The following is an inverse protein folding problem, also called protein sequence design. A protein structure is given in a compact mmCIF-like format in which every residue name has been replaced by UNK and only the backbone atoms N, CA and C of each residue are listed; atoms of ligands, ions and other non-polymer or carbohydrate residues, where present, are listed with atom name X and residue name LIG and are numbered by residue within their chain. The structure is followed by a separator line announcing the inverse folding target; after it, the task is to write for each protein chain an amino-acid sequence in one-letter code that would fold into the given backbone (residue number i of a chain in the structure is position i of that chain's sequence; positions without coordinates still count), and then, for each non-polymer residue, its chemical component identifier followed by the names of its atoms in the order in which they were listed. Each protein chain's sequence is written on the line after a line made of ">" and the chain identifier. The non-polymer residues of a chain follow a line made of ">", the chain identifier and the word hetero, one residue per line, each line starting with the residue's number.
data_IF_557694677187
#
_entry.id   IF_557694677187
#
_cell.length_a   1.000
_cell.length_b   1.000
_cell.length_c   1.000
_cell.angle_alpha   90.00
_cell.angle_beta   90.00
_cell.angle_gamma   90.00
#
_symmetry.space_group_name_H-M   'P 1'
#
loop_
_entity.id
_entity.type
_entity.pdbx_description
1 polymer ?
#
# COMPACT_ATOMS: atom_id res chain seq x y z
N UNK A 1 7.29 15.63 -15.43
CA UNK A 1 7.77 16.47 -15.04
C UNK A 1 9.72 16.60 -15.05
N UNK A 2 10.42 17.65 -14.61
CA UNK A 2 11.62 17.66 -15.17
C UNK A 2 12.57 18.61 -13.89
N UNK A 3 13.27 18.04 -12.95
CA UNK A 3 14.02 18.32 -12.25
C UNK A 3 13.45 18.95 -11.01
N UNK A 4 12.19 18.57 -10.95
CA UNK A 4 11.48 19.27 -9.90
C UNK A 4 11.72 18.89 -8.47
N UNK A 5 11.61 20.31 -7.64
CA UNK A 5 11.73 20.75 -6.68
C UNK A 5 11.37 21.30 -5.91
N UNK A 6 11.18 21.27 -4.29
CA UNK A 6 10.76 22.06 -3.02
C UNK A 6 10.72 22.45 -2.07
N UNK A 7 11.84 23.46 -2.02
CA UNK A 7 12.39 23.90 -1.19
C UNK A 7 10.82 24.89 0.06
N UNK A 8 11.10 24.64 1.73
CA UNK A 8 10.36 25.59 2.06
C UNK A 8 11.14 26.17 3.33
N UNK A 9 10.90 28.22 3.29
CA UNK A 9 11.97 28.45 4.40
C UNK A 9 11.18 28.34 5.39
N UNK A 10 12.16 27.66 6.70
CA UNK A 10 11.64 27.01 8.05
C UNK A 10 12.43 28.35 9.16
N UNK A 11 11.62 29.71 9.93
CA UNK A 11 12.16 30.56 10.34
C UNK A 11 11.84 29.58 11.96
N UNK A 12 13.08 30.25 12.83
CA UNK A 12 12.93 29.61 14.06
C UNK A 12 11.41 30.53 15.39
N UNK A 13 11.85 31.88 14.69
CA UNK A 13 11.14 32.22 14.88
C UNK A 13 10.45 33.81 14.55
N UNK A 14 8.92 33.92 14.76
CA UNK A 14 8.42 35.12 13.90
C UNK A 14 9.54 36.28 13.73
N UNK A 15 9.88 37.03 13.87
CA UNK A 15 10.85 37.96 13.81
C UNK A 15 12.16 37.68 12.86
N UNK A 16 12.64 36.12 12.41
CA UNK A 16 13.54 36.14 11.84
C UNK A 16 12.66 36.40 10.80
N UNK A 17 11.64 36.18 9.98
CA UNK A 17 10.94 36.38 8.78
C UNK A 17 11.09 37.72 8.31
N UNK A 18 10.99 39.22 9.51
CA UNK A 18 11.02 40.42 9.49
C UNK A 18 12.25 40.78 9.20
N UNK A 19 12.90 39.83 9.91
CA UNK A 19 15.01 40.23 10.26
C UNK A 19 15.23 39.70 8.42
N UNK A 20 15.09 38.57 7.77
CA UNK A 20 15.30 38.17 6.34
C UNK A 20 14.60 39.38 5.45
N UNK A 21 13.58 39.75 5.50
CA UNK A 21 13.14 40.77 4.70
C UNK A 21 13.75 42.35 4.80
N UNK A 22 14.51 42.53 5.62
CA UNK A 22 14.93 43.83 5.75
C UNK A 22 16.47 43.95 5.70
N UNK A 23 17.32 42.81 6.60
CA UNK A 23 18.44 43.03 6.61
C UNK A 23 19.62 42.68 5.54
N UNK A 24 18.98 41.63 4.88
CA UNK A 24 19.87 41.81 3.76
C UNK A 24 19.83 42.47 2.09
N UNK A 25 18.76 43.18 2.43
CA UNK A 25 18.54 44.64 1.57
C UNK A 25 19.71 45.17 2.05
N UNK A 26 19.90 46.02 3.66
CA UNK A 26 20.73 46.78 3.81
C UNK A 26 22.04 46.12 3.57
N UNK A 27 22.10 45.31 3.93
CA UNK A 27 23.70 44.71 3.93
C UNK A 27 24.20 44.22 2.94
N UNK A 28 23.28 44.53 1.02
CA UNK A 28 23.98 44.65 0.16
C UNK A 28 24.11 45.84 -0.11
N UNK A 29 23.91 46.92 0.39
CA UNK A 29 23.71 48.15 0.13
C UNK A 29 24.64 48.54 0.80
N UNK A 30 25.71 47.97 1.72
CA UNK A 30 26.32 48.49 2.80
C UNK A 30 27.81 47.11 2.46
N UNK A 31 27.44 46.49 1.17
CA UNK A 31 28.46 45.61 0.69
C UNK A 31 28.99 44.31 1.45
N UNK A 32 28.42 44.00 2.83
CA UNK A 32 28.06 42.93 3.84
C UNK A 32 27.60 41.58 3.19
N UNK A 33 28.49 40.55 3.98
CA UNK A 33 27.63 39.02 3.19
C UNK A 33 26.37 39.70 3.80
N UNK A 34 25.36 39.13 3.53
CA UNK A 34 23.97 38.74 4.09
C UNK A 34 23.91 37.49 4.86
N UNK A 35 23.69 38.32 5.87
CA UNK A 35 23.09 37.15 6.71
C UNK A 35 21.42 35.91 6.55
N UNK A 36 21.45 35.01 6.48
CA UNK A 36 20.76 33.98 6.11
C UNK A 36 19.72 33.50 7.29
N UNK A 37 18.70 34.20 7.81
CA UNK A 37 17.70 33.90 8.76
C UNK A 37 16.77 32.69 8.95
N UNK A 38 16.52 32.34 7.78
CA UNK A 38 15.84 30.56 7.92
C UNK A 38 16.47 29.57 7.75
N UNK A 39 16.20 28.30 7.77
CA UNK A 39 17.03 26.70 7.38
C UNK A 39 15.79 26.14 6.48
N UNK A 40 16.25 26.16 5.16
CA UNK A 40 15.92 25.41 4.21
C UNK A 40 15.88 23.94 4.71
N UNK A 41 14.19 23.49 4.23
CA UNK A 41 13.46 22.29 3.70
C UNK A 41 13.23 22.02 3.22
N UNK A 42 14.04 21.20 2.22
CA UNK A 42 13.63 20.24 1.50
C UNK A 42 12.69 19.22 1.01
N UNK A 43 11.99 19.67 0.57
CA UNK A 43 10.29 18.34 1.12
C UNK A 43 10.66 17.27 -0.52
N UNK A 44 11.06 17.97 -1.60
CA UNK A 44 11.05 17.58 -2.83
C UNK A 44 12.99 17.71 -3.32
N UNK A 45 13.42 16.91 -3.76
CA UNK A 45 15.06 17.16 -4.58
C UNK A 45 14.75 16.72 -5.52
N UNK A 46 14.98 17.20 -7.20
CA UNK A 46 15.20 16.68 -8.63
C UNK A 46 14.62 15.48 -8.73
N UNK A 47 13.04 15.51 -9.17
CA UNK A 47 12.27 14.55 -9.41
C UNK A 47 11.90 14.36 -10.79
N UNK A 48 12.30 14.02 -11.48
CA UNK A 48 12.22 13.53 -13.19
C UNK A 48 10.87 12.21 -13.12
N UNK A 49 9.84 12.58 -13.64
CA UNK A 49 8.95 11.42 -14.27
C UNK A 49 8.18 11.62 -15.45
N UNK A 50 7.61 10.70 -16.15
CA UNK A 50 6.57 11.03 -16.85
C UNK A 50 5.77 10.02 -16.80
N UNK A 51 4.24 10.05 -16.96
CA UNK A 51 3.09 9.29 -16.79
C UNK A 51 2.24 9.70 -17.75
N UNK A 52 2.01 8.33 -18.78
CA UNK A 52 1.40 7.93 -20.24
C UNK A 52 0.12 8.52 -19.95
N UNK A 53 -1.16 8.55 -20.67
CA UNK A 53 -2.12 8.98 -21.01
C UNK A 53 -2.83 7.44 -20.48
N UNK A 54 -3.74 7.08 -19.77
CA UNK A 54 -4.29 5.91 -19.23
C UNK A 54 -3.37 5.15 -18.38
N UNK A 55 -2.43 5.33 -18.14
CA UNK A 55 -1.61 4.90 -16.82
C UNK A 55 -1.84 4.99 -15.65
N UNK A 56 -1.98 4.05 -14.99
CA UNK A 56 -2.33 3.40 -13.13
C UNK A 56 -1.22 3.75 -12.77
N UNK A 57 -0.49 4.71 -12.02
CA UNK A 57 0.90 5.14 -11.26
C UNK A 57 0.46 5.11 -9.81
N UNK A 58 0.85 4.16 -9.08
CA UNK A 58 1.25 4.13 -7.29
C UNK A 58 2.36 4.46 -6.96
N UNK A 59 2.12 5.44 -6.00
CA UNK A 59 3.47 6.33 -5.45
C UNK A 59 3.14 5.58 -4.11
N UNK A 60 4.64 5.19 -3.52
CA UNK A 60 4.77 5.08 -2.00
C UNK A 60 6.18 5.14 -1.59
N UNK A 61 6.01 5.18 0.14
CA UNK A 61 7.38 5.88 0.63
C UNK A 61 6.33 6.06 1.76
N UNK A 62 8.02 6.66 2.91
CA UNK A 62 7.43 6.83 4.32
C UNK A 62 6.47 7.81 4.49
N UNK A 63 6.23 8.38 5.50
CA UNK A 63 5.74 9.07 6.38
C UNK A 63 6.61 10.47 6.19
N UNK A 64 5.92 11.73 5.68
CA UNK A 64 7.14 13.07 5.20
C UNK A 64 8.28 12.12 4.27
N UNK A 65 8.35 11.14 2.95
CA UNK A 65 8.99 11.32 1.59
C UNK A 65 8.41 11.98 0.63
N UNK A 66 7.57 13.29 1.21
CA UNK A 66 6.95 14.42 0.04
C UNK A 66 6.08 13.96 -0.64
N UNK A 67 5.29 12.97 -0.65
CA UNK A 67 4.37 12.29 -1.31
C UNK A 67 2.99 13.04 -1.80
N UNK A 68 2.68 13.49 -0.49
CA UNK A 68 1.45 14.95 -0.60
C UNK A 68 2.03 16.28 -1.20
N UNK A 69 3.66 16.63 -1.18
CA UNK A 69 3.73 17.92 -1.56
C UNK A 69 3.96 17.48 -2.91
N UNK A 70 4.35 16.25 -3.63
CA UNK A 70 4.45 15.80 -4.81
C UNK A 70 3.02 16.37 -5.38
N UNK A 71 2.00 15.49 -4.57
CA UNK A 71 0.77 15.92 -5.38
C UNK A 71 -0.13 17.25 -5.35
N UNK A 72 0.28 18.36 -4.70
CA UNK A 72 -0.02 19.44 -4.55
C UNK A 72 0.56 20.37 -5.99
N UNK A 73 1.90 19.50 -6.03
CA UNK A 73 2.72 20.23 -7.16
C UNK A 73 2.22 20.20 -8.59
N UNK A 74 1.58 18.64 -8.70
CA UNK A 74 0.90 17.94 -9.84
C UNK A 74 -0.31 18.65 -10.04
N UNK A 75 -1.58 18.95 -8.87
CA UNK A 75 -2.84 19.47 -8.98
C UNK A 75 -2.44 21.08 -9.09
N UNK A 76 -1.40 21.50 -9.22
CA UNK A 76 -0.94 23.15 -9.18
C UNK A 76 -1.70 24.05 -8.19
N UNK A 77 -1.88 23.00 -7.06
CA UNK A 77 -2.15 24.05 -5.78
C UNK A 77 -0.95 24.36 -5.14
N UNK A 78 0.09 24.33 -5.00
CA UNK A 78 1.44 24.21 -4.80
C UNK A 78 2.47 24.76 -5.91
N UNK A 79 2.98 26.09 -6.03
CA UNK A 79 4.37 26.10 -7.13
C UNK A 79 5.60 25.34 -6.40
N UNK A 80 6.35 25.28 -7.74
CA UNK A 80 7.87 24.20 -7.05
C UNK A 80 8.75 25.51 -7.28
N UNK A 81 9.79 25.52 -6.18
CA UNK A 81 10.94 25.96 -6.02
C UNK A 81 12.08 25.91 -7.47
N UNK A 82 12.02 25.47 -8.14
CA UNK A 82 12.91 24.52 -9.03
C UNK A 82 12.20 23.77 -9.89
N UNK A 83 12.24 23.42 -11.02
CA UNK A 83 11.73 22.64 -12.31
C UNK A 83 10.45 23.15 -12.59
N UNK A 84 10.49 21.92 -13.70
CA UNK A 84 8.47 22.84 -14.17
C UNK A 84 7.82 21.23 -13.85
N UNK A 85 6.83 21.22 -13.87
CA UNK A 85 5.32 20.41 -13.97
C UNK A 85 4.42 20.59 -15.36
N UNK A 86 4.36 19.62 -16.00
CA UNK A 86 3.86 20.21 -17.05
C UNK A 86 2.64 19.14 -17.32
N UNK A 87 1.13 19.06 -16.76
CA UNK A 87 -0.09 18.71 -17.07
C UNK A 87 -0.75 18.84 -18.00
N UNK A 88 -1.72 17.72 -18.67
CA UNK A 88 -1.93 18.02 -19.79
C UNK A 88 -3.69 16.77 -19.62
N UNK A 89 -4.43 18.04 -19.69
CA UNK A 89 -6.35 17.59 -19.13
C UNK A 89 -6.69 17.61 -17.40
N UNK A 90 -7.62 17.56 -17.90
CA UNK A 90 -8.51 18.00 -16.66
C UNK A 90 -8.32 16.82 -15.20
N UNK A 91 -7.97 17.74 -13.83
CA UNK A 91 -7.81 16.71 -12.93
C UNK A 91 -9.21 16.93 -12.05
N UNK A 92 -9.02 15.53 -11.39
CA UNK A 92 -9.97 15.27 -10.45
C UNK A 92 -9.03 15.05 -9.05
N UNK A 93 -8.80 15.80 -8.09
CA UNK A 93 -8.25 15.25 -7.02
C UNK A 93 -8.80 15.10 -5.66
N UNK A 94 -8.89 13.84 -4.86
CA UNK A 94 -9.48 13.05 -3.91
C UNK A 94 -8.33 13.87 -2.51
N UNK A 95 -7.44 14.54 -2.65
CA UNK A 95 -6.65 14.99 -1.70
C UNK A 95 -7.06 15.53 -0.61
N UNK A 96 -8.08 16.53 -1.04
CA UNK A 96 -8.83 17.44 -0.26
C UNK A 96 -10.30 17.17 -0.45
N UNK A 97 -11.31 16.32 0.34
CA UNK A 97 -12.33 16.00 -0.32
C UNK A 97 -13.33 16.92 0.02
N UNK A 98 -13.96 17.70 -0.57
CA UNK A 98 -15.13 18.89 -0.31
C UNK A 98 -13.87 20.07 0.40
N UNK A 99 -12.90 20.02 -0.20
CA UNK A 99 -12.35 21.39 -0.52
C UNK A 99 -12.95 22.72 -1.40
N UNK A 100 -13.41 24.10 -1.29
CA UNK A 100 -14.21 24.19 -1.57
C UNK A 100 -15.87 24.33 -1.55
N UNK A 101 -16.07 23.06 -0.64
CA UNK A 101 -17.36 23.27 -0.61
C UNK A 101 -18.10 24.40 0.84
N UNK A 102 -19.08 25.32 0.37
CA UNK A 102 -19.97 25.59 1.49
C UNK A 102 -20.43 25.41 2.51
N UNK A 103 -20.57 25.66 3.41
CA UNK A 103 -20.90 24.96 4.85
C UNK A 103 -22.72 25.24 4.87
N UNK A 104 -22.91 26.57 4.21
CA UNK A 104 -24.19 27.01 4.08
C UNK A 104 -25.02 26.98 3.09
N UNK A 105 -24.38 26.27 1.93
CA UNK A 105 -24.78 26.16 0.64
C UNK A 105 -25.74 24.33 0.90
N UNK A 106 -26.97 24.03 0.21
CA UNK A 106 -27.50 22.83 -0.13
C UNK A 106 -26.35 21.85 -0.40
N UNK A 107 -26.88 20.52 -0.46
CA UNK A 107 -25.80 19.52 -1.65
C UNK A 107 -25.43 19.99 -2.89
N UNK A 108 -27.06 20.12 -3.41
CA UNK A 108 -27.32 20.81 -4.96
C UNK A 108 -26.47 21.79 -4.92
N UNK A 109 -26.53 22.83 -4.54
CA UNK A 109 -25.58 24.43 -4.61
C UNK A 109 -23.99 24.05 -4.41
N UNK A 110 -23.37 23.26 -3.60
CA UNK A 110 -22.06 22.52 -3.57
C UNK A 110 -21.40 21.84 -5.04
N UNK A 111 -22.65 20.78 -5.42
CA UNK A 111 -22.29 19.69 -6.26
C UNK A 111 -22.50 20.98 -7.57
N UNK A 112 -22.63 21.97 -7.60
CA UNK A 112 -22.84 23.15 -9.06
C UNK A 112 -21.49 23.54 -9.23
N UNK A 113 -21.25 24.67 -7.70
CA UNK A 113 -20.04 25.08 -6.84
C UNK A 113 -18.85 24.32 -7.86
N UNK A 114 -18.87 23.39 -7.20
CA UNK A 114 -17.73 22.56 -6.80
C UNK A 114 -17.35 22.39 -8.61
N UNK A 115 -18.28 21.50 -9.43
CA UNK A 115 -18.02 20.99 -10.61
C UNK A 115 -17.93 22.38 -11.62
N UNK A 116 -18.59 23.55 -11.46
CA UNK A 116 -17.86 24.87 -12.15
C UNK A 116 -16.76 25.05 -11.99
N UNK A 117 -15.85 24.88 -10.76
CA UNK A 117 -14.89 24.79 -10.46
C UNK A 117 -14.01 24.54 -11.30
N UNK A 118 -14.02 22.74 -11.27
CA UNK A 118 -13.40 21.90 -12.22
C UNK A 118 -13.94 21.93 -13.84
N UNK A 119 -14.10 23.52 -13.90
CA UNK A 119 -14.32 23.52 -15.44
C UNK A 119 -16.03 23.28 -16.52
N UNK A 120 -16.69 22.68 -15.81
CA UNK A 120 -17.69 22.15 -16.20
C UNK A 120 -19.08 23.57 -16.63
N UNK A 121 -19.12 23.28 -17.67
CA UNK A 121 -20.77 24.06 -18.08
C UNK A 121 -21.81 23.86 -17.33
N UNK A 122 -22.41 24.40 -17.30
CA UNK A 122 -24.04 24.43 -16.60
C UNK A 122 -24.77 22.95 -16.92
N UNK A 123 -24.99 22.82 -18.51
CA UNK A 123 -25.59 21.62 -18.96
C UNK A 123 -24.68 20.78 -19.13
N UNK A 124 -23.49 20.41 -19.30
CA UNK A 124 -22.86 19.16 -18.79
C UNK A 124 -23.04 18.90 -17.22
N UNK A 125 -23.29 19.76 -15.52
CA UNK A 125 -23.49 19.66 -14.56
C UNK A 125 -25.46 18.56 -14.87
N UNK A 126 -25.85 19.80 -15.18
CA UNK A 126 -27.20 19.07 -15.18
C UNK A 126 -27.17 17.70 -16.11
N UNK A 127 -26.78 17.17 -16.64
CA UNK A 127 -26.63 16.21 -17.33
C UNK A 127 -26.18 14.80 -16.53
N UNK A 128 -25.27 15.32 -15.59
CA UNK A 128 -24.44 14.25 -14.46
C UNK A 128 -25.03 14.47 -13.17
N UNK A 129 -25.74 15.84 -13.15
CA UNK A 129 -26.60 15.51 -11.59
C UNK A 129 -26.99 14.69 -10.98
N UNK A 130 -28.16 14.08 -11.46
CA UNK A 130 -28.65 12.68 -11.39
C UNK A 130 -27.81 11.65 -10.78
N UNK A 131 -26.93 11.11 -12.04
CA UNK A 131 -25.44 10.50 -11.86
C UNK A 131 -24.68 10.60 -10.27
N UNK A 132 -24.59 12.00 -10.44
CA UNK A 132 -23.88 12.31 -8.79
C UNK A 132 -24.71 12.01 -7.66
N UNK A 133 -25.85 12.21 -8.00
CA UNK A 133 -26.73 11.98 -6.09
C UNK A 133 -26.89 11.07 -5.77
N UNK A 134 -27.11 10.12 -7.16
CA UNK A 134 -27.12 8.41 -6.65
C UNK A 134 -25.87 7.90 -6.74
N UNK A 135 -24.71 8.06 -6.84
CA UNK A 135 -23.46 7.96 -6.18
C UNK A 135 -23.73 8.03 -5.21
N UNK A 136 -23.30 9.07 -4.34
CA UNK A 136 -23.41 10.03 -3.17
C UNK A 136 -24.63 9.56 -2.45
N UNK A 137 -25.71 9.01 -2.39
CA UNK A 137 -26.62 8.04 -2.08
C UNK A 137 -26.88 9.05 -0.39
N UNK A 138 -27.27 10.08 -0.26
CA UNK A 138 -27.33 11.25 1.19
C UNK A 138 -28.84 11.46 1.10
N UNK A 139 -29.64 10.81 -0.39
CA UNK A 139 -31.13 11.20 -0.33
C UNK A 139 -31.57 12.62 0.06
N UNK A 140 -32.79 12.81 0.67
CA UNK A 140 -33.41 14.50 1.11
C UNK A 140 -32.44 15.46 1.60
N UNK A 141 -31.13 15.02 1.85
CA UNK A 141 -30.23 15.83 2.60
C UNK A 141 -29.62 16.29 1.46
N UNK A 142 -29.80 15.76 0.66
CA UNK A 142 -29.14 16.83 -0.83
C UNK A 142 -29.42 18.34 -0.96
N UNK A 143 -31.17 18.31 -0.71
CA UNK A 143 -31.51 19.84 -0.60
C UNK A 143 -31.23 20.44 0.51
N UNK A 144 -30.54 19.69 1.91
CA UNK A 144 -30.02 20.56 2.77
C UNK A 144 -28.82 20.98 2.88
N UNK A 145 -28.52 22.29 4.17
CA UNK A 145 -27.08 22.83 4.19
C UNK A 145 -26.48 21.67 4.69
N UNK A 146 -24.82 21.91 3.75
CA UNK A 146 -24.04 20.85 3.88
C UNK A 146 -23.49 21.04 5.28
N UNK A 147 -23.49 22.07 6.41
CA UNK A 147 -23.49 21.92 7.94
C UNK A 147 -24.13 20.87 8.72
N UNK A 148 -25.05 20.71 8.09
CA UNK A 148 -25.87 19.34 8.54
C UNK A 148 -25.38 18.42 8.27
N UNK A 149 -24.80 18.15 7.28
CA UNK A 149 -24.31 16.57 7.75
C UNK A 149 -23.08 15.71 8.32
N UNK A 150 -23.58 14.59 8.51
CA UNK A 150 -22.42 13.43 8.99
C UNK A 150 -20.96 13.81 8.24
N UNK A 151 -20.19 13.40 8.80
CA UNK A 151 -19.04 13.38 7.78
C UNK A 151 -19.18 12.44 6.83
N UNK A 152 -19.73 11.31 7.26
CA UNK A 152 -19.65 9.91 5.84
C UNK A 152 -20.58 10.77 4.50
N UNK A 153 -21.39 11.49 4.98
CA UNK A 153 -22.46 12.54 4.16
C UNK A 153 -21.85 13.28 3.11
N UNK A 154 -20.98 14.27 3.77
CA UNK A 154 -20.32 15.14 3.68
C UNK A 154 -18.94 14.93 2.82
N UNK A 155 -18.15 13.06 3.08
CA UNK A 155 -17.24 12.59 2.20
C UNK A 155 -17.61 12.33 0.65
N UNK A 156 -19.31 11.53 0.84
CA UNK A 156 -19.89 10.78 0.48
C UNK A 156 -20.28 11.91 -1.25
N UNK A 157 -21.11 12.85 -0.69
CA UNK A 157 -20.90 13.97 -1.59
C UNK A 157 -19.70 14.30 -2.28
N UNK A 158 -18.71 15.13 -1.58
CA UNK A 158 -17.20 15.24 -2.30
C UNK A 158 -16.66 14.44 -3.37
N UNK A 159 -16.81 12.79 -2.54
CA UNK A 159 -15.96 11.89 -3.79
C UNK A 159 -16.75 12.22 -4.89
N UNK A 160 -18.38 11.93 -4.59
CA UNK A 160 -19.11 12.00 -5.84
C UNK A 160 -18.95 13.04 -6.57
N UNK A 161 -19.07 13.92 -6.46
CA UNK A 161 -18.66 15.57 -7.34
C UNK A 161 -17.48 15.23 -8.43
N UNK A 162 -15.99 14.56 -7.49
CA UNK A 162 -15.02 14.40 -8.21
C UNK A 162 -14.81 13.27 -9.31
N UNK A 163 -15.23 12.33 -8.70
CA UNK A 163 -15.51 11.03 -9.21
C UNK A 163 -16.69 10.91 -10.65
N UNK A 164 -17.26 11.67 -10.75
CA UNK A 164 -18.64 11.28 -12.02
C UNK A 164 -18.48 12.68 -12.92
N UNK A 165 -17.37 13.27 -12.97
CA UNK A 165 -17.43 14.41 -13.61
C UNK A 165 -16.42 14.17 -14.99
N UNK A 166 -16.18 12.62 -14.93
CA UNK A 166 -15.35 12.09 -15.85
C UNK A 166 -14.18 12.91 -16.63
N UNK A 167 -12.96 12.89 -15.54
CA UNK A 167 -11.76 13.59 -15.55
C UNK A 167 -10.82 12.57 -16.33
N UNK A 168 -9.94 13.54 -16.81
CA UNK A 168 -9.20 12.91 -18.33
C UNK A 168 -7.58 12.46 -17.06
N UNK A 169 -7.63 13.02 -15.73
CA UNK A 169 -6.41 12.38 -14.57
C UNK A 169 -7.31 12.68 -13.06
N UNK A 170 -6.97 11.49 -12.68
CA UNK A 170 -7.56 11.25 -11.02
C UNK A 170 -6.51 11.02 -10.42
N UNK A 171 -6.66 11.95 -9.13
CA UNK A 171 -5.52 11.93 -8.54
C UNK A 171 -5.88 11.00 -6.98
N UNK A 172 -5.73 10.26 -6.40
CA UNK A 172 -6.11 9.11 -5.07
C UNK A 172 -5.18 9.00 -4.60
N UNK A 173 -5.39 10.20 -3.10
CA UNK A 173 -5.00 10.04 -1.96
C UNK A 173 -5.71 9.18 -0.85
N UNK A 174 -4.91 8.29 -0.16
CA UNK A 174 -5.58 7.51 1.33
C UNK A 174 -7.12 7.73 1.16
N UNK A 175 -8.02 8.45 1.00
CA UNK A 175 -9.25 9.02 0.45
C UNK A 175 -10.50 7.90 0.11
N UNK A 176 -9.81 6.91 -0.72
CA UNK A 176 -10.51 5.60 -0.62
C UNK A 176 -10.83 4.87 -0.03
N UNK A 177 -10.56 5.08 1.71
CA UNK A 177 -10.62 3.97 2.73
C UNK A 177 -11.61 4.95 3.55
N UNK A 178 -12.77 5.64 3.04
CA UNK A 178 -13.68 6.86 3.49
C UNK A 178 -14.81 6.04 3.34
N UNK A 179 -15.69 6.22 4.30
CA UNK A 179 -17.23 5.67 4.43
C UNK A 179 -17.05 4.36 4.56
N UNK A 180 -18.43 3.78 4.69
CA UNK A 180 -18.90 2.56 4.72
C UNK A 180 -18.17 1.71 3.99
N UNK A 181 -18.17 0.30 4.06
CA UNK A 181 -17.36 -0.64 3.41
C UNK A 181 -18.61 -0.73 1.87
N UNK A 182 -19.93 -0.49 2.04
CA UNK A 182 -20.90 -0.45 0.63
C UNK A 182 -20.53 1.09 0.16
N UNK A 183 -19.67 1.64 0.58
CA UNK A 183 -19.41 3.11 -0.44
C UNK A 183 -17.89 2.91 -0.78
N UNK A 184 -16.96 2.43 -0.36
CA UNK A 184 -16.15 1.84 -0.29
C UNK A 184 -15.70 0.79 -1.86
N UNK A 185 -16.93 0.18 -1.53
CA UNK A 185 -16.85 -0.97 -3.37
C UNK A 185 -17.57 -0.12 -4.23
N UNK A 186 -18.44 0.75 -3.98
CA UNK A 186 -18.71 2.38 -5.19
C UNK A 186 -17.62 2.72 -5.75
N UNK A 187 -16.78 2.96 -4.31
CA UNK A 187 -15.56 3.86 -4.81
C UNK A 187 -14.66 3.20 -5.76
N UNK A 188 -14.08 2.12 -5.49
CA UNK A 188 -13.31 1.01 -6.34
C UNK A 188 -14.00 0.67 -7.35
N UNK A 189 -15.37 0.10 -7.41
CA UNK A 189 -15.86 -0.02 -8.92
C UNK A 189 -15.66 1.22 -10.12
N UNK A 190 -15.73 2.46 -9.45
CA UNK A 190 -16.03 3.97 -10.16
C UNK A 190 -14.77 3.52 -11.14
N UNK A 191 -13.47 4.11 -9.57
CA UNK A 191 -12.17 3.95 -10.32
C UNK A 191 -11.64 2.67 -11.61
N UNK A 192 -12.28 1.95 -11.26
CA UNK A 192 -12.00 0.62 -12.05
C UNK A 192 -13.31 1.13 -13.60
N UNK A 193 -13.98 1.43 -13.66
CA UNK A 193 -14.71 2.06 -15.05
C UNK A 193 -14.27 3.30 -15.32
N UNK A 194 -13.47 4.15 -14.90
CA UNK A 194 -12.52 5.18 -15.04
C UNK A 194 -11.46 4.34 -15.58
N UNK A 195 -10.71 3.52 -15.15
CA UNK A 195 -9.17 2.88 -15.96
C UNK A 195 -9.76 2.19 -17.10
N UNK A 196 -10.81 1.59 -17.17
CA UNK A 196 -11.52 0.88 -18.57
C UNK A 196 -11.79 2.03 -19.47
N UNK A 197 -11.99 3.19 -19.18
CA UNK A 197 -12.57 4.33 -19.64
C UNK A 197 -10.92 5.10 -20.55
N UNK A 198 -9.59 4.51 -20.03
CA UNK A 198 -8.83 5.51 -19.92
C UNK A 198 -8.07 6.65 -19.61
N UNK A 199 -8.70 6.77 -17.95
CA UNK A 199 -8.11 7.96 -18.06
C UNK A 199 -7.22 7.56 -17.21
N UNK A 200 -6.01 8.78 -16.63
CA UNK A 200 -4.93 8.09 -16.30
C UNK A 200 -5.07 8.61 -14.49
N UNK A 201 -4.49 7.67 -13.81
CA UNK A 201 -4.65 7.80 -12.37
C UNK A 201 -3.33 7.56 -11.59
N UNK A 202 -3.60 8.30 -10.90
CA UNK A 202 -2.17 8.55 -9.93
C UNK A 202 -3.14 8.27 -8.24
N UNK A 203 -2.28 7.26 -7.75
CA UNK A 203 -2.55 6.33 -6.74
C UNK A 203 -1.72 6.64 -5.11
N UNK A 204 -2.17 7.29 -4.53
CA UNK A 204 -1.15 7.23 -3.05
C UNK A 204 -1.73 6.55 -1.79
N UNK A 205 -1.12 5.81 -1.42
CA UNK A 205 -1.80 4.87 -0.18
C UNK A 205 -0.79 4.47 0.58
N UNK A 206 -0.85 3.91 1.78
CA UNK A 206 -0.17 3.36 2.93
C UNK A 206 -0.77 1.36 2.44
N UNK A 207 -1.88 1.39 1.51
CA UNK A 207 -2.50 0.30 1.53
C UNK A 207 -1.50 -0.70 0.08
N UNK A 208 -0.77 -1.10 0.49
CA UNK A 208 0.33 -1.84 -0.21
C UNK A 208 -0.17 -3.10 -1.79
N UNK A 209 -1.21 -4.04 -0.72
CA UNK A 209 -2.31 -4.31 -1.44
C UNK A 209 -3.20 -3.36 -2.88
N UNK A 210 -3.70 -2.60 -2.50
CA UNK A 210 -4.15 -1.68 -3.43
C UNK A 210 -3.67 -0.91 -4.36
N UNK A 211 -2.18 -0.93 -4.32
CA UNK A 211 -0.88 -0.66 -4.83
C UNK A 211 -0.95 -2.46 -6.00
N UNK A 212 -0.84 -3.27 -5.74
CA UNK A 212 -0.89 -4.84 -6.17
C UNK A 212 -1.78 -4.67 -7.61
N UNK A 213 -3.06 -4.46 -6.66
CA UNK A 213 -4.32 -4.47 -7.52
C UNK A 213 -4.34 -4.13 -8.73
N UNK A 214 -4.07 -2.37 -8.47
CA UNK A 214 -4.81 -1.65 -9.35
C UNK A 214 -3.37 -1.15 -10.35
N UNK A 215 -2.10 -0.55 -9.79
CA UNK A 215 -1.21 0.09 -10.57
C UNK A 215 -0.49 -0.88 -11.47
N UNK A 216 -0.31 -0.16 -12.74
CA UNK A 216 0.63 -0.30 -14.00
C UNK A 216 2.04 -0.22 -13.49
N UNK A 217 2.13 0.64 -12.87
CA UNK A 217 3.87 1.45 -12.32
C UNK A 217 3.61 1.61 -10.98
N UNK A 218 5.24 1.39 -10.63
CA UNK A 218 5.07 1.85 -9.13
C UNK A 218 6.44 3.53 -8.90
N UNK A 219 6.37 4.02 -8.59
CA UNK A 219 7.33 5.30 -7.90
C UNK A 219 7.75 5.12 -6.74
N UNK A 220 8.60 5.29 -6.20
CA UNK A 220 9.46 4.62 -4.59
C UNK A 220 9.65 5.98 -4.20
N UNK A 221 9.60 6.52 -3.23
CA UNK A 221 10.08 8.14 -2.83
C UNK A 221 10.70 7.82 -1.17
N UNK A 222 11.91 8.43 -1.20
CA UNK A 222 12.19 8.30 0.01
C UNK A 222 13.27 9.86 0.30
N UNK A 223 12.71 10.29 1.48
CA UNK A 223 13.29 11.88 1.48
C UNK A 223 13.46 12.61 0.96
N UNK A 224 12.16 12.87 0.24
CA UNK A 224 12.31 13.83 -0.97
C UNK A 224 12.48 13.77 -2.21
N UNK A 225 13.06 12.32 -2.57
CA UNK A 225 13.51 12.01 -4.04
C UNK A 225 12.73 10.75 -4.59
N UNK A 226 12.89 10.67 -5.55
CA UNK A 226 12.76 9.67 -6.21
C UNK A 226 13.45 8.26 -6.14
N UNK A 227 13.34 7.15 -5.70
CA UNK A 227 14.54 6.11 -5.98
C UNK A 227 13.93 4.97 -6.16
N UNK A 228 13.08 4.73 -6.87
CA UNK A 228 12.42 3.91 -7.67
C UNK A 228 11.39 4.17 -8.77
N UNK A 229 11.22 3.78 -9.85
CA UNK A 229 10.48 3.76 -10.98
C UNK A 229 10.12 2.31 -11.71
N UNK A 230 9.47 1.71 -11.82
CA UNK A 230 9.29 0.46 -12.12
C UNK A 230 7.82 0.36 -12.69
N UNK A 231 8.08 -0.71 -13.89
CA UNK A 231 6.57 -1.30 -13.96
C UNK A 231 6.34 -2.43 -12.82
N UNK A 232 7.71 -3.25 -12.56
CA UNK A 232 7.51 -4.48 -11.78
C UNK A 232 6.97 -3.97 -10.26
N UNK A 233 5.62 -3.60 -9.94
CA UNK A 233 4.67 -3.28 -9.12
C UNK A 233 5.06 -4.03 -7.98
N UNK A 234 5.31 -5.09 -7.85
CA UNK A 234 5.15 -6.16 -6.60
C UNK A 234 7.12 -5.82 -6.04
N UNK A 235 7.95 -6.03 -7.19
CA UNK A 235 9.14 -6.39 -6.50
C UNK A 235 9.39 -4.54 -5.59
N UNK A 236 8.96 -3.07 -6.13
CA UNK A 236 8.57 -2.04 -5.64
C UNK A 236 7.81 -2.30 -4.91
N UNK A 237 7.17 -3.14 -4.12
CA UNK A 237 6.25 -2.37 -3.08
C UNK A 237 6.97 -3.65 -1.89
N UNK A 238 7.54 -4.94 -1.85
CA UNK A 238 8.04 -5.88 -1.43
C UNK A 238 9.51 -5.13 -0.78
N UNK A 239 10.28 -4.41 -1.67
CA UNK A 239 11.64 -3.49 -1.55
C UNK A 239 10.92 -2.63 -0.35
N UNK A 240 10.19 -1.77 -0.56
CA UNK A 240 9.48 -0.69 0.07
C UNK A 240 8.90 -1.00 1.99
N UNK A 241 8.23 -2.35 1.74
CA UNK A 241 7.78 -3.40 3.59
C UNK A 241 9.32 -3.43 3.73
N UNK A 242 10.35 -4.42 2.86
CA UNK A 242 11.42 -4.63 4.12
C UNK A 242 12.24 -3.85 4.14
N UNK A 243 11.88 -2.29 3.49
CA UNK A 243 12.66 -0.85 4.12
C UNK A 243 12.00 -0.55 5.17
N UNK A 244 10.63 -0.76 5.52
CA UNK A 244 9.98 -0.22 6.72
C UNK A 244 10.58 -1.15 7.82
N UNK A 245 10.87 -2.83 7.50
CA UNK A 245 11.37 -3.10 8.87
C UNK A 245 12.80 -2.91 9.29
N UNK A 246 13.07 -2.66 7.94
CA UNK A 246 15.04 -2.55 8.90
C UNK A 246 14.87 -1.39 9.44
N UNK A 247 14.45 -0.18 8.84
CA UNK A 247 14.06 0.89 9.54
C UNK A 247 13.74 0.63 10.94
N UNK A 248 12.36 0.21 11.73
CA UNK A 248 12.17 -0.27 12.68
C UNK A 248 13.51 -0.81 13.32
N UNK A 249 13.70 -1.75 12.89
CA UNK A 249 14.77 -3.12 13.53
C UNK A 249 15.88 -2.12 14.00
N UNK A 250 16.15 -1.21 12.92
CA UNK A 250 17.84 0.16 13.62
C UNK A 250 16.99 0.49 14.76
N UNK A 251 16.12 0.87 15.08
CA UNK A 251 15.58 1.89 16.17
C UNK A 251 15.98 0.57 17.46
N UNK A 252 15.48 -0.47 17.60
CA UNK A 252 15.69 -1.48 18.64
C UNK A 252 16.61 -2.33 18.58
N UNK A 253 18.41 -1.85 18.01
CA UNK A 253 19.24 -3.08 17.87
C UNK A 253 20.22 -2.04 19.10
N UNK A 254 20.04 -1.32 20.07
CA UNK A 254 20.53 -1.01 21.26
C UNK A 254 20.71 -2.22 22.59
N UNK A 255 20.96 -3.41 22.26
CA UNK A 255 21.25 -4.29 23.07
C UNK A 255 21.80 -5.32 22.59
N UNK A 256 22.78 -6.28 22.05
CA UNK A 256 22.59 -7.72 22.08
C UNK A 256 23.28 -8.28 22.48
N UNK A 257 22.86 -9.40 23.82
CA UNK A 257 23.51 -9.95 24.82
C UNK A 257 24.47 -10.96 24.11
N UNK A 258 25.83 -11.22 24.43
CA UNK A 258 26.33 -12.56 24.35
C UNK A 258 25.55 -13.75 24.72
N UNK A 259 25.97 -14.40 23.59
CA UNK A 259 25.11 -16.28 23.86
C UNK A 259 26.77 -17.05 23.31
N UNK A 260 26.66 -17.40 24.38
CA UNK A 260 27.52 -18.83 24.75
C UNK A 260 26.94 -20.12 24.18
N UNK A 261 27.80 -20.61 23.03
CA UNK A 261 27.61 -22.10 22.58
C UNK A 261 27.82 -22.97 22.82
N UNK A 262 26.41 -23.97 23.42
CA UNK A 262 26.45 -25.40 23.92
C UNK A 262 25.57 -26.27 22.88
N UNK A 263 26.02 -27.25 22.40
CA UNK A 263 26.06 -28.44 21.40
C UNK A 263 24.39 -28.07 20.66
N UNK A 264 24.57 -29.11 19.60
CA UNK A 264 23.80 -29.17 18.04
C UNK A 264 22.74 -28.07 17.93
N UNK A 265 22.78 -27.07 18.28
CA UNK A 265 21.65 -26.14 17.82
C UNK A 265 22.80 -24.86 17.02
N UNK A 266 22.03 -24.80 15.61
CA UNK A 266 23.30 -23.57 14.93
C UNK A 266 23.13 -22.36 15.46
N UNK A 267 24.02 -21.43 15.64
CA UNK A 267 24.11 -20.31 16.25
C UNK A 267 23.18 -19.24 15.58
N UNK A 268 22.66 -18.02 15.73
CA UNK A 268 22.06 -17.38 15.36
C UNK A 268 22.47 -16.51 13.83
N UNK A 269 23.57 -16.54 14.11
CA UNK A 269 24.64 -16.12 12.72
C UNK A 269 24.60 -17.18 11.49
N UNK A 270 24.65 -18.48 12.05
CA UNK A 270 24.44 -19.60 10.85
C UNK A 270 23.13 -19.68 10.42
N UNK A 271 22.26 -19.55 11.19
CA UNK A 271 20.60 -19.43 11.01
C UNK A 271 20.46 -17.86 9.65
N UNK A 272 20.98 -16.92 10.20
CA UNK A 272 21.15 -15.82 8.81
C UNK A 272 21.17 -16.24 7.81
N UNK A 273 22.84 -16.72 7.75
CA UNK A 273 23.45 -17.02 6.79
C UNK A 273 22.45 -18.21 6.28
N UNK A 274 21.98 -19.71 6.69
CA UNK A 274 20.94 -20.07 5.38
C UNK A 274 19.70 -19.29 5.44
N UNK A 275 19.42 -18.75 5.98
CA UNK A 275 17.95 -18.15 5.56
C UNK A 275 18.43 -17.31 4.42
N UNK A 276 19.52 -16.52 4.32
CA UNK A 276 19.89 -15.76 2.85
C UNK A 276 20.38 -16.99 1.86
N UNK A 277 20.79 -18.22 2.30
CA UNK A 277 21.15 -19.06 0.75
C UNK A 277 20.01 -19.45 1.12
N UNK A 278 18.76 -20.06 1.08
CA UNK A 278 17.82 -20.44 0.58
C UNK A 278 16.60 -19.88 0.58
N UNK A 279 17.15 -18.62 0.46
CA UNK A 279 15.18 -18.24 -0.84
C UNK A 279 15.48 -18.73 -1.93
N UNK A 280 14.10 -18.53 -2.67
CA UNK A 280 14.18 -19.23 -3.60
C UNK A 280 14.07 -18.15 -5.07
N UNK A 281 15.05 -17.92 -5.43
CA UNK A 281 15.42 -17.16 -6.51
C UNK A 281 14.92 -16.99 -7.59
N UNK A 282 14.66 -18.19 -8.00
CA UNK A 282 13.55 -18.18 -9.12
C UNK A 282 12.32 -17.24 -9.21
N UNK A 283 12.01 -17.40 -7.96
CA UNK A 283 10.30 -16.68 -7.56
C UNK A 283 10.60 -15.21 -7.44
N UNK A 284 11.94 -15.01 -7.02
CA UNK A 284 12.33 -13.88 -6.67
C UNK A 284 11.64 -13.66 -5.11
N UNK A 285 11.95 -14.53 -4.53
CA UNK A 285 11.70 -14.44 -3.15
C UNK A 285 12.46 -13.78 -2.37
N UNK A 286 11.60 -12.80 -1.46
CA UNK A 286 12.51 -12.27 -0.40
C UNK A 286 11.96 -12.91 1.12
N UNK A 287 13.62 -12.61 1.58
CA UNK A 287 13.46 -13.46 3.18
C UNK A 287 13.85 -12.41 4.35
N UNK A 288 13.19 -12.50 5.23
CA UNK A 288 13.34 -11.08 6.40
C UNK A 288 12.77 -11.65 7.61
N UNK A 289 13.78 -10.93 8.61
CA UNK A 289 13.10 -11.51 10.52
C UNK A 289 14.17 -11.53 11.19
N UNK A 290 14.03 -11.70 12.17
CA UNK A 290 15.26 -12.16 13.10
C UNK A 290 16.15 -12.79 13.16
N UNK A 291 15.71 -14.11 12.16
CA UNK A 291 16.30 -15.38 11.91
C UNK A 291 16.61 -16.13 14.06
N UNK A 292 15.89 -15.65 14.57
CA UNK A 292 16.21 -16.56 15.64
C UNK A 292 15.44 -17.70 15.79
N UNK A 293 14.07 -17.58 14.91
CA UNK A 293 13.90 -19.27 13.93
C UNK A 293 13.96 -18.62 12.48
N UNK A 294 13.58 -20.11 12.23
CA UNK A 294 13.82 -19.75 10.27
C UNK A 294 13.08 -21.09 10.13
N UNK A 295 12.56 -20.91 8.55
CA UNK A 295 11.33 -22.16 8.03
C UNK A 295 12.58 -22.28 6.86
N UNK A 296 13.36 -23.86 7.60
CA UNK A 296 14.13 -24.06 6.73
C UNK A 296 14.01 -24.94 5.23
N UNK A 297 12.52 -25.53 5.54
CA UNK A 297 11.83 -26.27 4.12
C UNK A 297 10.01 -26.30 4.44
N UNK A 298 9.53 -25.94 2.70
CA UNK A 298 8.47 -26.93 2.62
C UNK A 298 8.47 -27.42 2.08
N UNK A 299 7.29 -28.91 2.46
CA UNK A 299 7.23 -29.77 1.62
C UNK A 299 5.50 -30.28 1.19
N UNK A 300 4.88 -29.93 0.42
CA UNK A 300 3.86 -29.76 0.02
C UNK A 300 3.36 -31.70 -0.38
N UNK A 301 2.61 -31.94 0.23
CA UNK A 301 1.98 -33.56 -0.23
C UNK A 301 0.68 -33.37 -0.85
N UNK A 302 0.06 -34.73 -1.80
CA UNK A 302 -0.87 -35.18 -1.81
C UNK A 302 -1.84 -35.52 -0.49
N UNK A 303 -2.80 -35.88 -1.35
CA UNK A 303 -4.18 -36.60 -0.07
C UNK A 303 -3.15 -38.03 -0.08
N UNK A 304 -2.64 -38.64 -1.47
CA UNK A 304 -2.36 -40.20 -1.51
C UNK A 304 -0.64 -40.12 -0.30
N UNK A 305 -0.12 -39.14 0.08
CA UNK A 305 0.58 -39.14 0.82
C UNK A 305 2.06 -38.29 -0.12
N UNK A 306 2.00 -38.88 -1.15
CA UNK A 306 2.94 -38.22 -2.07
C UNK A 306 3.50 -37.29 -2.65
N UNK A 307 4.55 -36.65 -2.03
CA UNK A 307 5.66 -35.15 -2.51
C UNK A 307 5.00 -34.73 -3.56
N UNK A 308 4.88 -33.42 -4.37
CA UNK A 308 5.16 -32.52 -5.13
C UNK A 308 6.32 -32.27 -5.74
N UNK A 309 7.11 -32.77 -6.50
CA UNK A 309 8.20 -32.94 -7.07
C UNK A 309 8.49 -31.76 -7.82
N UNK A 310 7.58 -31.29 -8.29
CA UNK A 310 7.92 -30.34 -9.13
C UNK A 310 7.01 -28.96 -8.91
N UNK A 311 6.57 -27.81 -9.36
CA UNK A 311 5.33 -27.04 -9.21
C UNK A 311 4.03 -27.74 -8.62
N UNK A 312 3.39 -27.57 -7.39
CA UNK A 312 2.11 -28.35 -7.81
C UNK A 312 0.87 -27.54 -8.28
N UNK A 313 0.67 -28.76 -9.04
CA UNK A 313 -1.04 -28.64 -9.87
C UNK A 313 -1.75 -29.16 -9.15
N UNK A 314 -2.55 -28.66 -8.36
CA UNK A 314 -3.67 -28.96 -7.36
C UNK A 314 -4.92 -29.11 -8.17
N UNK A 315 -6.01 -29.76 -7.84
CA UNK A 315 -7.36 -29.74 -7.91
C UNK A 315 -8.23 -28.71 -7.12
N UNK A 316 -8.83 -27.74 -7.30
CA UNK A 316 -9.70 -27.23 -6.28
C UNK A 316 -10.46 -27.47 -5.16
N UNK A 317 -10.44 -27.60 -4.08
CA UNK A 317 -11.10 -28.20 -2.92
C UNK A 317 -10.29 -29.53 -2.71
N UNK A 318 -8.97 -29.88 -3.42
CA UNK A 318 -8.45 -30.52 -2.63
C UNK A 318 -7.77 -30.44 -1.05
N UNK A 319 -7.99 -31.95 -0.20
CA UNK A 319 -6.98 -31.60 0.93
C UNK A 319 -5.46 -31.38 0.26
N UNK A 320 -4.50 -30.51 1.03
CA UNK A 320 -3.35 -30.70 0.87
C UNK A 320 -2.48 -31.15 2.39
N UNK A 321 -1.51 -31.64 2.16
CA UNK A 321 -0.48 -31.97 3.60
C UNK A 321 0.83 -30.66 3.12
N UNK A 322 0.71 -29.43 4.11
CA UNK A 322 1.71 -28.80 4.23
C UNK A 322 2.98 -29.33 5.60
N UNK A 323 3.83 -29.29 5.10
CA UNK A 323 5.30 -30.21 6.10
C UNK A 323 5.98 -29.20 5.96
N UNK A 324 6.13 -28.40 7.44
CA UNK A 324 7.31 -27.33 7.34
C UNK A 324 8.39 -27.82 8.24
N UNK A 325 9.92 -27.58 7.82
CA UNK A 325 10.73 -27.59 8.42
C UNK A 325 10.81 -26.47 8.94
N UNK A 326 11.10 -26.45 10.44
CA UNK A 326 11.30 -25.50 11.39
C UNK A 326 12.20 -25.35 11.90
N UNK A 327 13.82 -24.38 12.10
CA UNK A 327 14.89 -24.34 13.05
C UNK A 327 14.85 -23.15 14.29
N UNK A 328 15.18 -23.65 15.18
CA UNK A 328 15.28 -22.72 16.17
C UNK A 328 16.48 -22.40 16.78
N UNK A 329 16.90 -21.62 17.19
CA UNK A 329 18.24 -21.37 17.84
C UNK A 329 17.94 -21.28 19.91
N UNK A 330 16.74 -21.20 20.05
CA UNK A 330 16.20 -21.02 21.60
C UNK A 330 14.86 -21.35 21.90
N UNK A 331 14.69 -21.64 23.23
CA UNK A 331 12.57 -22.00 23.17
C UNK A 331 12.41 -20.92 22.63
N UNK A 332 11.31 -20.65 22.32
CA UNK A 332 10.23 -19.51 21.94
C UNK A 332 8.85 -20.35 22.03
N UNK A 333 8.50 -19.50 22.46
CA UNK A 333 6.69 -19.41 22.63
C UNK A 333 5.86 -18.87 22.14
N UNK A 334 4.49 -18.76 22.28
CA UNK A 334 3.45 -18.44 21.20
C UNK A 334 4.07 -17.56 20.15
N UNK A 335 4.97 -19.13 19.58
CA UNK A 335 5.19 -18.93 17.51
C UNK A 335 3.90 -19.15 17.47
N UNK A 336 3.82 -18.04 16.32
CA UNK A 336 2.54 -18.08 14.96
C UNK A 336 3.74 -18.26 13.63
N UNK A 337 3.35 -19.72 12.80
CA UNK A 337 3.22 -20.01 11.43
C UNK A 337 2.03 -19.65 10.55
N UNK A 338 2.15 -18.53 9.89
CA UNK A 338 1.02 -18.06 9.32
C UNK A 338 1.61 -18.30 7.53
N UNK A 339 0.00 -18.36 7.13
CA UNK A 339 0.14 -18.84 5.77
C UNK A 339 -0.54 -17.33 5.19
N UNK A 340 -0.24 -17.49 3.89
CA UNK A 340 -1.02 -16.18 2.87
C UNK A 340 -0.60 -16.96 1.49
N UNK A 341 -1.95 -17.01 0.57
CA UNK A 341 -1.76 -17.00 -0.88
C UNK A 341 -1.99 -16.08 -1.46
N UNK A 342 -1.78 -15.32 -2.22
CA UNK A 342 -1.96 -14.29 -3.62
C UNK A 342 -1.59 -14.89 -4.71
N UNK A 343 -2.33 -13.87 -5.99
CA UNK A 343 -1.68 -14.09 -6.98
C UNK A 343 -0.46 -13.63 -7.43
N UNK A 344 0.03 -13.24 -8.71
CA UNK A 344 1.46 -12.84 -8.93
C UNK A 344 0.94 -11.16 -8.78
N UNK A 345 0.09 -10.80 -9.48
CA UNK A 345 -0.11 -9.66 -8.99
C UNK A 345 -1.45 -9.27 -8.42
N UNK A 346 -1.32 -9.14 -6.93
CA UNK A 346 -2.72 -8.64 -6.17
C UNK A 346 -2.29 -8.98 -4.57
N UNK A 347 -3.26 -8.33 -3.82
CA UNK A 347 -3.20 -8.35 -2.60
C UNK A 347 -3.29 -10.30 -2.22
N UNK A 348 -3.26 -10.73 -0.91
CA UNK A 348 -3.74 -12.16 -0.54
C UNK A 348 -5.09 -12.16 -0.84
N UNK A 349 -5.19 -13.49 -1.18
CA UNK A 349 -6.50 -13.45 -1.50
C UNK A 349 -6.94 -15.17 -0.26
N UNK A 350 -6.26 -15.39 0.48
CA UNK A 350 -6.17 -15.90 1.77
C UNK A 350 -5.14 -15.89 2.75
N UNK A 351 -6.04 -16.47 3.84
CA UNK A 351 -4.60 -16.14 4.94
C UNK A 351 -5.31 -16.67 6.35
N UNK A 352 -4.37 -17.95 6.86
CA UNK A 352 -4.28 -18.76 8.04
C UNK A 352 -3.33 -18.19 8.67
N UNK A 353 -3.14 -18.78 10.36
CA UNK A 353 -2.35 -19.58 11.08
C UNK A 353 -2.73 -20.54 12.42
N UNK A 354 -1.98 -20.85 12.80
CA UNK A 354 -2.29 -21.99 13.93
C UNK A 354 -2.47 -20.73 15.00
N UNK A 355 -2.12 -19.98 15.11
CA UNK A 355 -3.05 -19.08 16.17
C UNK A 355 -4.05 -19.03 16.33
N UNK A 356 -4.69 -18.37 14.94
CA UNK A 356 -6.03 -18.13 14.65
C UNK A 356 -6.81 -19.42 14.40
N UNK A 357 -6.29 -20.68 13.97
CA UNK A 357 -6.85 -22.18 14.53
C UNK A 357 -7.00 -22.70 16.26
N UNK A 358 -6.14 -21.96 16.84
CA UNK A 358 -6.55 -22.30 18.09
C UNK A 358 -4.99 -22.67 18.64
N UNK A 359 -4.22 -23.45 18.03
CA UNK A 359 -3.04 -24.05 18.14
C UNK A 359 -1.71 -23.04 18.31
N UNK A 360 -0.82 -22.88 19.18
CA UNK A 360 0.18 -22.12 19.76
C UNK A 360 1.35 -23.19 19.42
N UNK A 361 2.03 -22.64 18.97
CA UNK A 361 3.44 -23.59 18.23
C UNK A 361 4.48 -23.02 19.92
N UNK A 362 5.07 -23.94 20.58
CA UNK A 362 6.62 -23.63 21.03
C UNK A 362 7.40 -24.46 20.41
N UNK A 363 8.36 -23.08 20.24
CA UNK A 363 9.82 -23.92 19.38
C UNK A 363 10.59 -24.04 20.64
N UNK A 364 11.52 -25.53 20.27
CA UNK A 364 12.53 -25.81 21.23
C UNK A 364 13.93 -25.43 20.17
N UNK A 365 14.87 -25.44 20.95
CA UNK A 365 16.39 -25.38 20.03
C UNK A 365 16.56 -26.83 19.08
N UNK A 366 16.77 -26.32 17.69
CA UNK A 366 17.12 -27.71 17.11
C UNK A 366 16.40 -27.25 15.78
N UNK A 367 15.92 -28.46 15.44
CA UNK A 367 14.95 -28.87 14.39
C UNK A 367 13.59 -29.11 14.46
N UNK A 368 12.56 -28.86 13.97
CA UNK A 368 11.29 -29.24 14.39
C UNK A 368 9.87 -29.82 13.20
N UNK A 369 9.46 -30.29 13.06
CA UNK A 369 8.25 -30.19 11.85
C UNK A 369 7.14 -29.74 12.46
N UNK A 370 6.42 -29.50 11.86
CA UNK A 370 5.23 -28.49 11.65
C UNK A 370 4.35 -29.10 10.90
N UNK A 371 3.23 -29.57 10.79
CA UNK A 371 2.63 -30.33 9.83
C UNK A 371 0.75 -29.22 9.66
N UNK A 372 0.92 -28.85 8.40
CA UNK A 372 -0.92 -28.25 8.29
C UNK A 372 -1.67 -29.37 7.24
N UNK A 373 -2.90 -29.08 7.62
CA UNK A 373 -3.98 -29.80 6.55
C UNK A 373 -4.74 -28.23 5.98
N UNK A 374 -4.77 -28.04 4.96
CA UNK A 374 -5.44 -26.78 4.20
C UNK A 374 -6.32 -27.67 2.87
N UNK A 375 -7.66 -27.18 3.16
CA UNK A 375 -8.20 -27.16 1.63
C UNK A 375 -8.64 -25.91 1.14
N UNK A 376 -8.32 -25.58 0.15
CA UNK A 376 -8.50 -24.31 -0.35
C UNK A 376 -9.54 -24.64 -1.81
N UNK A 377 -10.57 -23.87 -1.78
CA UNK A 377 -11.51 -24.02 -2.89
C UNK A 377 -11.49 -23.23 -3.59
N UNK A 378 -10.22 -22.71 -4.70
CA UNK A 378 -9.40 -22.00 -5.24
C UNK A 378 -9.65 -22.02 -7.09
N UNK A 379 -10.35 -20.77 -7.73
CA UNK A 379 -10.51 -21.01 -8.96
C UNK A 379 -9.26 -21.34 -9.38
N UNK A 380 -9.27 -21.56 -10.95
CA UNK A 380 -7.94 -22.07 -11.51
C UNK A 380 -7.02 -20.96 -11.88
N UNK A 381 -5.50 -20.98 -11.97
CA UNK A 381 -4.66 -19.75 -12.09
C UNK A 381 -3.64 -20.48 -11.39
N UNK A 382 -2.33 -19.23 -11.78
CA UNK A 382 -1.07 -19.36 -10.63
C UNK A 382 -1.10 -18.43 -9.48
N UNK A 383 -0.81 -18.96 -8.13
CA UNK A 383 -0.78 -18.34 -6.94
C UNK A 383 0.35 -18.59 -6.65
N UNK A 384 0.90 -17.49 -5.51
CA UNK A 384 2.15 -17.64 -4.87
C UNK A 384 1.92 -17.66 -3.43
N UNK A 385 2.64 -19.03 -2.82
CA UNK A 385 2.57 -18.93 -1.17
C UNK A 385 3.63 -18.11 -0.51
N UNK A 386 2.96 -17.64 0.65
CA UNK A 386 3.71 -16.82 1.28
C UNK A 386 3.66 -17.46 2.61
N UNK A 387 4.92 -17.40 3.01
CA UNK A 387 4.92 -18.26 4.71
C UNK A 387 5.85 -17.49 5.54
N UNK A 388 4.92 -17.43 6.81
CA UNK A 388 5.77 -16.56 7.69
C UNK A 388 5.87 -17.06 9.34
N UNK A 389 6.83 -16.82 9.98
CA UNK A 389 7.50 -16.57 11.44
C UNK A 389 7.20 -15.77 12.20
N UNK A 390 6.48 -15.60 13.12
CA UNK A 390 6.87 -14.52 13.96
C UNK A 390 6.21 -15.15 15.55
N UNK A 391 6.87 -14.37 16.79
CA UNK A 391 6.82 -14.54 18.49
C UNK A 391 5.73 -13.45 18.49
N UNK A 392 4.87 -13.85 19.29
CA UNK A 392 3.66 -12.95 20.10
C UNK A 392 3.94 -13.07 21.57
N UNK A 393 5.39 -13.07 21.75
CA UNK A 393 4.97 -13.03 23.00
C UNK A 393 4.60 -11.55 23.94
N UNK A 394 4.30 -11.26 25.15
CA UNK A 394 3.90 -10.14 25.77
C UNK A 394 2.73 -9.32 25.28
N UNK A 395 2.12 -9.55 23.69
CA UNK A 395 1.22 -8.83 23.25
C UNK A 395 2.14 -7.47 21.92
N UNK A 396 3.29 -8.10 21.67
CA UNK A 396 4.03 -7.83 21.00
C UNK A 396 4.44 -9.01 19.72
N UNK A 397 4.32 -8.31 18.23
CA UNK A 397 4.90 -9.26 17.57
C UNK A 397 6.39 -9.39 16.90
N UNK A 398 7.08 -9.94 17.00
CA UNK A 398 8.24 -10.31 16.58
C UNK A 398 8.51 -10.91 15.31
N UNK A 399 8.92 -10.67 14.05
CA UNK A 399 8.78 -11.03 12.94
C UNK A 399 10.40 -12.03 13.14
N UNK A 400 9.97 -13.38 13.54
CA UNK A 400 11.46 -14.75 12.97
C UNK A 400 12.27 -14.60 11.89
N UNK A 401 11.09 -15.43 10.44
CA UNK A 401 11.68 -15.46 9.35
C UNK A 401 10.08 -15.29 8.53
N UNK A 402 10.43 -14.33 7.80
CA UNK A 402 9.31 -13.82 6.26
C UNK A 402 9.91 -14.39 5.08
N UNK A 403 9.05 -15.57 4.67
CA UNK A 403 8.94 -15.98 3.19
C UNK A 403 8.44 -15.28 2.17
N UNK A 404 7.95 -14.96 1.12
CA UNK A 404 7.41 -14.02 0.22
C UNK A 404 7.57 -13.89 -1.26
N UNK A 405 7.41 -14.42 -2.17
CA UNK A 405 6.95 -16.03 -1.75
C UNK A 405 7.50 -16.91 -2.05
N UNK A 406 7.21 -18.52 -1.12
CA UNK A 406 8.05 -19.15 -0.54
C UNK A 406 7.94 -20.71 -1.94
N UNK A 407 6.51 -20.63 -2.35
CA UNK A 407 6.38 -21.31 -3.32
C UNK A 407 5.26 -20.95 -4.57
N UNK A 408 5.58 -21.04 -5.60
CA UNK A 408 4.49 -21.16 -6.82
C UNK A 408 3.52 -22.59 -6.45
N UNK A 409 2.46 -22.45 -6.64
CA UNK A 409 1.28 -23.16 -6.58
C UNK A 409 -0.10 -22.85 -7.89
N UNK A 410 -0.28 -23.94 -8.76
CA UNK A 410 -1.25 -23.81 -9.85
C UNK A 410 -2.40 -24.50 -9.24
N UNK A 411 -3.82 -23.92 -9.15
CA UNK A 411 -4.57 -24.54 -8.69
C UNK A 411 -5.55 -24.72 -10.51
N UNK A 412 -6.17 -25.71 -10.70
CA UNK A 412 -7.03 -26.21 -11.49
C UNK A 412 -8.61 -26.35 -10.81
N UNK A 413 -9.72 -25.94 -11.63
CA UNK A 413 -10.90 -26.40 -11.11
C UNK A 413 -11.57 -26.81 -12.80
N UNK A 414 -12.66 -27.96 -12.56
CA UNK A 414 -13.03 -28.39 -13.62
C UNK A 414 -14.28 -27.38 -13.88
N UNK A 415 -14.62 -26.27 -13.00
CA UNK A 415 -15.62 -25.41 -13.29
C UNK A 415 -14.99 -24.52 -13.45
N UNK A 416 -15.73 -23.34 -14.83
CA UNK A 416 -15.63 -22.00 -14.25
C UNK A 416 -16.62 -21.34 -13.49
N UNK A 417 -16.07 -20.37 -12.53
CA UNK A 417 -16.66 -19.96 -11.72
C UNK A 417 -15.73 -18.44 -11.76
N UNK A 418 -16.67 -17.67 -11.26
CA UNK A 418 -16.25 -15.92 -10.95
C UNK A 418 -15.86 -15.89 -9.92
N UNK A 419 -15.12 -15.10 -9.78
CA UNK A 419 -14.40 -14.79 -8.41
C UNK A 419 -12.98 -15.94 -8.05
N UNK A 420 -12.61 -15.67 -7.36
CA UNK A 420 -11.17 -16.34 -7.15
C UNK A 420 -11.51 -17.44 -6.13
N UNK A 421 -12.26 -17.09 -5.21
CA UNK A 421 -12.67 -18.60 -3.86
C UNK A 421 -14.06 -18.86 -4.42
N UNK A 422 -14.61 -20.43 -4.40
CA UNK A 422 -15.51 -21.04 -4.56
C UNK A 422 -15.80 -21.65 -3.46
N UNK A 423 -16.45 -20.90 -2.66
CA UNK A 423 -17.94 -21.50 -1.79
C UNK A 423 -19.02 -22.23 -2.17
N UNK A 424 -19.03 -23.82 -2.20
CA UNK A 424 -20.15 -24.09 -2.66
C UNK A 424 -21.52 -23.99 -1.83
N UNK A 425 -22.54 -23.40 -2.87
CA UNK A 425 -23.71 -23.29 -2.07
C UNK A 425 -24.89 -24.72 -2.26
N UNK A 426 -25.52 -24.67 -0.91
CA UNK A 426 -26.65 -26.36 -0.96
C UNK A 426 -27.93 -24.95 -1.13
N UNK A 427 -28.51 -25.32 -2.30
CA UNK A 427 -29.59 -24.89 -2.17
C UNK A 427 -31.11 -26.10 -1.39
N UNK A 428 -31.39 -25.71 -0.39
CA UNK A 428 -32.27 -26.13 0.66
C UNK A 428 -33.52 -25.84 -0.62
N UNK A 429 -34.25 -27.21 -0.86
CA UNK A 429 -35.63 -27.48 -1.68
C UNK A 429 -36.95 -27.43 -0.65
#
# INVERSE_FOLDING_TARGET
>A
MRGLSKCYQVYEQPIDRLKQFVIPRLSRMCRRVARQYFREFWALRDIDFTIKKGETVGIIGHNGAGKSTLLQLICGTLNPSHGEVNVNGRIAALLELGAGFNPEFSGRDNVYLNASVLGLSKEDIDARFDEIARFADIGDFMEQPVKTYSSGMYVRLAFAVQACIDPEILIVDEALAVGDIGFQYKCFKRMEALKAKGVTILMVTHSTGSILEYADRCLVMEGGRLIGDTTDVLAAVMAYEKGMILSQEQADTLALPDIENDGDCPSQLVLLEKQKNEANLALGEKRFGSARAIIAGLTIVKADGTPFHEEPLVKSGETLTLRFELWSSQSIEDVALGLSLSRAQGSDIWGDSNIAAGHPITLKPGRQLVTYQVTLPINSGDYLLHCGLASLKGGEREELDQRRPMQAIKFWSSRELGGVVHAPITVLA
#
